data_IF_275166954122
#
_entry.id   IF_275166954122
#
_cell.length_a   1.000
_cell.length_b   1.000
_cell.length_c   1.000
_cell.angle_alpha   90.00
_cell.angle_beta   90.00
_cell.angle_gamma   90.00
#
_symmetry.space_group_name_H-M   'P 1'
#
loop_
_entity.id
_entity.type
_entity.pdbx_description
1 polymer ?
#
# COMPACT_ATOMS: atom_id res chain seq x y z
N UNK A 1 -6.34 6.23 -0.32
CA UNK A 1 -5.70 6.26 -2.02
C UNK A 1 -6.68 5.65 -3.06
N UNK A 2 -7.42 3.86 -2.66
CA UNK A 2 -8.57 3.77 -3.54
C UNK A 2 -9.94 5.00 -3.82
N UNK A 3 -10.23 5.39 -2.92
CA UNK A 3 -11.41 6.27 -3.42
C UNK A 3 -11.09 7.27 -4.20
N UNK A 4 -9.96 7.90 -3.99
CA UNK A 4 -9.74 8.90 -5.52
C UNK A 4 -9.20 8.42 -6.72
N UNK A 5 -8.61 6.77 -6.78
CA UNK A 5 -8.71 6.30 -8.08
C UNK A 5 -9.85 6.07 -8.42
N UNK A 6 -10.48 5.58 -7.95
CA UNK A 6 -12.00 5.08 -8.09
C UNK A 6 -12.91 6.32 -8.41
N UNK A 7 -13.30 7.19 -8.09
CA UNK A 7 -14.03 8.51 -8.06
C UNK A 7 -13.34 9.30 -9.41
N UNK A 8 -11.90 9.42 -8.92
CA UNK A 8 -12.02 10.38 -10.08
C UNK A 8 -10.93 10.30 -11.30
N UNK A 9 -10.69 8.66 -11.43
CA UNK A 9 -9.81 8.42 -12.42
C UNK A 9 -8.14 8.94 -12.74
N UNK A 10 -7.42 9.11 -11.81
CA UNK A 10 -6.30 10.09 -12.34
C UNK A 10 -5.84 9.30 -12.94
N UNK A 11 -4.87 10.28 -13.80
CA UNK A 11 -3.56 9.34 -14.80
C UNK A 11 -2.23 9.95 -13.62
N UNK A 12 -2.18 9.68 -12.17
CA UNK A 12 -1.30 9.82 -11.81
C UNK A 12 -1.73 10.30 -10.05
N UNK A 13 -1.44 9.54 -8.97
CA UNK A 13 -1.63 9.67 -7.54
C UNK A 13 0.18 9.86 -7.12
N UNK A 14 0.31 10.72 -6.19
CA UNK A 14 2.00 11.03 -6.18
C UNK A 14 1.69 11.03 -4.11
N UNK A 15 2.50 10.49 -3.90
CA UNK A 15 2.34 10.11 -2.03
C UNK A 15 3.69 11.48 -1.73
N UNK A 16 3.64 12.24 -0.97
CA UNK A 16 4.47 13.18 -0.25
C UNK A 16 4.26 13.03 1.04
N UNK A 17 4.78 13.16 2.47
CA UNK A 17 4.61 13.37 3.13
C UNK A 17 4.21 11.99 3.97
N UNK A 18 4.41 11.01 3.63
CA UNK A 18 3.92 9.70 3.84
C UNK A 18 4.88 8.58 3.32
N UNK A 19 5.82 7.81 4.33
CA UNK A 19 6.80 6.63 4.10
C UNK A 19 5.97 5.60 5.04
N UNK A 20 4.84 5.85 5.95
CA UNK A 20 4.82 4.82 6.65
C UNK A 20 5.75 4.52 7.23
N UNK A 21 6.75 4.70 8.06
CA UNK A 21 7.96 4.48 8.70
C UNK A 21 7.17 4.37 9.94
N UNK A 22 7.02 3.36 11.22
CA UNK A 22 6.98 3.33 12.31
C UNK A 22 8.06 3.19 13.59
N UNK A 23 9.72 3.10 13.11
CA UNK A 23 10.49 3.10 14.35
C UNK A 23 10.24 3.91 15.47
N UNK A 24 9.44 4.99 15.75
CA UNK A 24 9.90 5.61 16.81
C UNK A 24 8.39 5.85 17.86
N UNK A 25 8.56 5.53 18.99
CA UNK A 25 7.60 5.73 20.00
C UNK A 25 6.36 6.60 19.99
N UNK A 26 6.47 7.86 19.18
CA UNK A 26 5.41 8.92 18.95
C UNK A 26 5.80 8.96 17.48
N UNK A 27 4.63 8.81 16.57
CA UNK A 27 4.43 8.39 15.39
C UNK A 27 3.08 9.54 15.04
N UNK A 28 3.38 10.19 14.92
CA UNK A 28 2.52 11.71 14.98
C UNK A 28 1.19 11.78 15.44
N UNK A 29 0.62 12.99 15.64
CA UNK A 29 0.15 13.76 16.48
C UNK A 29 -1.10 14.34 15.54
N UNK A 30 -1.96 14.15 15.53
CA UNK A 30 -3.64 15.00 14.91
C UNK A 30 -3.81 15.99 15.68
N UNK A 31 -3.74 17.36 15.83
CA UNK A 31 -4.17 18.27 16.36
C UNK A 31 -3.29 18.64 17.95
N UNK A 32 -3.85 19.15 19.14
CA UNK A 32 -2.93 18.75 20.11
C UNK A 32 -4.04 17.54 21.20
N UNK A 33 -3.92 16.66 20.35
CA UNK A 33 -4.48 15.16 20.74
C UNK A 33 -3.49 14.62 21.78
N UNK A 34 -3.67 13.33 22.17
CA UNK A 34 -2.80 12.53 22.77
C UNK A 34 -2.18 11.82 21.68
N UNK A 35 -1.26 10.65 21.37
CA UNK A 35 -0.73 10.32 20.46
C UNK A 35 -1.47 8.56 20.59
N UNK A 36 -2.58 8.53 19.23
CA UNK A 36 -3.27 7.79 19.17
C UNK A 36 -2.82 6.36 19.41
N UNK A 37 -2.99 5.35 20.52
CA UNK A 37 -2.38 4.55 20.52
C UNK A 37 -1.88 3.97 19.32
N UNK A 38 -0.78 3.09 19.28
CA UNK A 38 -0.46 2.54 17.98
C UNK A 38 -1.11 0.81 18.44
N UNK A 39 -2.06 0.54 17.70
CA UNK A 39 -2.82 -0.35 17.65
C UNK A 39 -2.24 -1.38 17.10
N UNK A 40 -2.38 -2.71 17.60
CA UNK A 40 -1.48 -3.92 17.27
C UNK A 40 -2.29 -4.39 16.36
N UNK A 41 -2.32 -3.99 15.38
CA UNK A 41 -3.44 -4.45 13.90
C UNK A 41 -3.20 -5.26 13.23
N UNK A 42 -3.97 -6.51 13.12
CA UNK A 42 -3.96 -7.79 12.46
C UNK A 42 -3.88 -7.12 11.00
N UNK A 43 -4.56 -6.09 10.71
CA UNK A 43 -4.72 -5.91 8.81
C UNK A 43 -3.26 -5.24 8.46
N UNK A 44 -2.56 -4.82 9.67
CA UNK A 44 -1.56 -3.71 9.04
C UNK A 44 -0.17 -4.49 8.85
N UNK A 45 -0.32 -5.79 8.77
CA UNK A 45 0.99 -6.32 9.43
C UNK A 45 2.17 -6.05 8.06
N UNK A 46 2.17 -6.09 6.60
CA UNK A 46 2.99 -5.69 5.64
C UNK A 46 2.61 -4.53 5.00
N UNK A 47 2.58 -3.12 5.35
CA UNK A 47 2.27 -1.86 4.75
C UNK A 47 2.91 -1.84 3.26
N UNK A 48 4.26 -2.79 3.07
CA UNK A 48 4.65 -2.95 1.42
C UNK A 48 3.66 -3.80 0.38
N UNK A 49 2.67 -4.76 1.17
CA UNK A 49 2.20 -5.61 0.40
C UNK A 49 0.71 -4.70 -0.05
N UNK A 50 0.78 -4.23 0.98
CA UNK A 50 -0.84 -3.31 0.85
C UNK A 50 -0.49 -2.44 -0.21
N UNK A 51 0.59 -1.05 -0.14
CA UNK A 51 0.99 -0.69 -0.84
C UNK A 51 1.10 -0.95 -2.26
N UNK A 52 2.08 -1.90 -2.34
CA UNK A 52 1.68 -3.08 -3.83
C UNK A 52 0.51 -3.65 -4.42
N UNK A 53 -0.59 -3.90 -3.55
CA UNK A 53 -1.37 -4.07 -4.02
C UNK A 53 -2.11 -3.27 -4.39
N UNK A 54 -2.05 -1.94 -3.87
CA UNK A 54 -2.86 -0.40 -4.29
C UNK A 54 -1.99 0.17 -5.73
N UNK A 55 -0.48 0.00 -5.72
CA UNK A 55 -0.06 0.69 -7.01
C UNK A 55 -0.32 -0.62 -8.57
N UNK A 56 -0.39 -2.08 -8.15
CA UNK A 56 -1.00 -3.00 -9.09
C UNK A 56 -2.07 -2.63 -9.22
N UNK A 57 -3.62 -2.61 -8.55
CA UNK A 57 -4.90 -1.70 -9.28
C UNK A 57 -5.08 -0.56 -10.28
N UNK A 58 -4.36 0.44 -9.28
CA UNK A 58 -4.15 1.83 -10.13
C UNK A 58 -3.34 1.70 -11.24
N UNK A 59 -2.79 1.00 -11.75
CA UNK A 59 -1.76 0.51 -12.36
C UNK A 59 -2.52 -0.27 -13.60
N UNK A 60 -3.49 -1.11 -13.02
CA UNK A 60 -4.81 -1.62 -14.33
C UNK A 60 -5.53 -0.96 -14.41
N UNK A 61 -5.55 0.36 -13.44
CA UNK A 61 -6.66 1.22 -14.17
C UNK A 61 -6.14 2.72 -14.80
N UNK A 62 -4.83 2.46 -15.07
CA UNK A 62 -4.28 3.59 -16.11
C UNK A 62 -3.59 4.47 -15.42
N UNK A 63 -3.75 4.56 -13.78
CA UNK A 63 -3.14 5.35 -13.07
C UNK A 63 -1.55 5.12 -12.38
N UNK A 64 -0.79 5.99 -12.98
CA UNK A 64 0.46 6.18 -12.36
C UNK A 64 0.75 6.01 -11.12
N UNK A 65 1.23 5.76 -10.18
CA UNK A 65 1.87 5.87 -8.73
C UNK A 65 3.13 5.97 -8.41
N UNK A 66 2.96 7.17 -7.54
CA UNK A 66 4.92 7.55 -7.02
C UNK A 66 5.49 8.17 -6.00
N UNK A 67 6.12 8.00 -5.58
CA UNK A 67 6.44 8.58 -4.05
C UNK A 67 7.32 9.78 -3.63
N UNK A 68 7.37 10.83 -3.55
CA UNK A 68 8.58 11.80 -3.95
C UNK A 68 8.85 12.29 -2.04
N UNK A 69 9.27 11.11 -1.67
CA UNK A 69 9.96 11.58 -0.13
C UNK A 69 11.32 10.91 -0.65
N UNK A 70 11.67 12.26 0.03
CA UNK A 70 13.76 11.90 -0.04
C UNK A 70 13.59 11.69 1.34
N UNK A 71 12.94 10.49 2.16
CA UNK A 71 13.53 9.92 3.47
C UNK A 71 14.21 9.03 2.82
N UNK A 72 15.34 8.31 4.02
CA UNK A 72 16.06 7.28 3.66
C UNK A 72 15.58 6.15 3.22
N UNK A 73 14.24 5.82 4.15
CA UNK A 73 13.36 4.34 4.64
C UNK A 73 12.06 5.27 3.67
N UNK A 74 11.33 4.10 3.20
CA UNK A 74 9.97 4.12 3.04
C UNK A 74 9.33 2.46 2.93
N UNK A 75 7.76 2.55 3.48
CA UNK A 75 7.38 1.21 3.33
C UNK A 75 5.98 1.19 2.29
N UNK A 76 6.55 2.52 1.73
CA UNK A 76 5.59 2.80 0.28
C UNK A 76 6.54 1.89 -0.91
N UNK A 77 6.09 0.95 -1.66
CA UNK A 77 6.94 0.18 -2.65
C UNK A 77 7.07 0.90 -3.68
N UNK A 78 6.29 2.53 -4.17
CA UNK A 78 5.95 2.72 -5.21
C UNK A 78 7.74 3.78 -5.66
N UNK A 79 7.65 3.62 -6.72
CA UNK A 79 8.41 4.11 -7.47
C UNK A 79 8.81 5.47 -6.86
N UNK A 80 10.24 5.68 -6.49
CA UNK A 80 10.98 7.43 -5.82
C UNK A 80 10.89 8.29 -7.35
N UNK A 81 10.50 9.74 -7.20
CA UNK A 81 10.47 10.50 -8.27
C UNK A 81 10.60 11.70 -7.26
N UNK A 82 11.87 12.40 -8.00
CA UNK A 82 11.56 13.87 -7.60
C UNK A 82 10.16 14.80 -8.67
N UNK A 83 10.43 16.14 -8.07
CA UNK A 83 9.11 17.15 -8.70
C UNK A 83 9.58 17.51 -9.83
N UNK A 84 10.75 17.56 -10.27
CA UNK A 84 11.26 18.37 -11.78
C UNK A 84 11.22 17.50 -12.70
N UNK A 85 11.11 15.89 -12.75
CA UNK A 85 10.85 14.42 -13.16
C UNK A 85 9.38 14.52 -13.15
N UNK A 86 9.04 14.90 -12.57
CA UNK A 86 7.34 15.01 -12.58
C UNK A 86 7.03 16.23 -13.72
N UNK A 87 7.18 17.42 -13.43
CA UNK A 87 6.79 18.53 -14.42
C UNK A 87 7.23 18.21 -15.66
N UNK A 88 8.10 17.30 -16.17
CA UNK A 88 8.77 17.17 -17.35
C UNK A 88 7.75 15.47 -18.17
N UNK A 89 7.24 15.17 -17.04
CA UNK A 89 6.42 14.04 -17.47
C UNK A 89 7.55 12.78 -17.67
N UNK A 90 8.84 12.65 -16.79
CA UNK A 90 9.50 11.78 -17.29
C UNK A 90 9.76 10.85 -16.22
N UNK A 91 7.98 9.75 -16.28
CA UNK A 91 8.32 8.45 -15.66
C UNK A 91 9.21 7.70 -15.46
N UNK A 92 10.23 7.61 -16.45
CA UNK A 92 10.91 6.14 -17.19
C UNK A 92 9.94 4.78 -16.66
N UNK A 93 11.11 3.55 -16.94
CA UNK A 93 9.98 2.49 -17.36
C UNK A 93 9.15 1.89 -16.10
N UNK A 94 7.87 1.17 -16.10
CA UNK A 94 7.65 0.96 -15.03
C UNK A 94 8.00 -0.30 -14.81
N UNK A 95 7.84 -1.27 -13.98
CA UNK A 95 8.07 -2.46 -13.38
C UNK A 95 7.03 -3.76 -14.51
N UNK A 96 7.00 -4.83 -14.66
CA UNK A 96 6.47 -5.52 -15.11
C UNK A 96 5.36 -6.00 -13.70
N UNK A 97 4.08 -6.27 -14.02
CA UNK A 97 3.41 -6.67 -13.05
C UNK A 97 3.59 -8.49 -13.42
N UNK A 98 3.25 -8.98 -12.11
CA UNK A 98 3.23 -10.79 -12.46
C UNK A 98 1.57 -10.80 -12.14
N UNK A 99 0.79 -10.88 -13.51
CA UNK A 99 -0.83 -11.48 -13.59
C UNK A 99 -0.98 -12.80 -12.83
N UNK A 100 -0.29 -13.85 -12.83
CA UNK A 100 -0.68 -15.07 -12.54
C UNK A 100 -0.41 -14.64 -10.68
N UNK A 101 0.40 -13.97 -10.04
CA UNK A 101 0.65 -13.90 -9.04
C UNK A 101 -0.76 -13.14 -8.51
N UNK A 102 -1.04 -12.03 -9.44
CA UNK A 102 -1.99 -11.28 -9.04
C UNK A 102 -3.35 -11.81 -8.61
N UNK A 103 -3.84 -12.63 -9.90
CA UNK A 103 -4.80 -13.49 -10.13
C UNK A 103 -4.75 -14.43 -9.05
N UNK A 104 -4.11 -15.54 -8.67
CA UNK A 104 -3.84 -16.13 -7.09
C UNK A 104 -3.88 -15.07 -5.42
N UNK A 105 -3.82 -14.15 -5.45
CA UNK A 105 -3.42 -13.34 -4.63
C UNK A 105 -5.62 -12.96 -4.55
N UNK A 106 -5.65 -12.22 -5.57
CA UNK A 106 -6.94 -11.70 -5.45
C UNK A 106 -8.16 -13.01 -5.39
N UNK A 107 -8.28 -14.25 -5.77
CA UNK A 107 -8.43 -15.66 -5.75
C UNK A 107 -8.67 -15.95 -3.94
N UNK A 108 -7.49 -15.79 -3.88
CA UNK A 108 -7.19 -15.67 -2.46
C UNK A 108 -7.81 -15.10 -1.42
N UNK A 109 -7.99 -13.46 -1.71
CA UNK A 109 -8.92 -12.41 -1.01
C UNK A 109 -10.21 -12.86 -0.90
N UNK A 110 -10.89 -13.26 -2.26
CA UNK A 110 -12.49 -13.86 -2.18
C UNK A 110 -12.53 -15.21 -1.64
N UNK A 111 -11.64 -15.74 -1.20
CA UNK A 111 -12.04 -16.76 -0.38
C UNK A 111 -11.53 -17.01 0.85
N UNK A 112 -10.97 -15.90 1.60
CA UNK A 112 -10.57 -15.33 2.62
C UNK A 112 -12.30 -14.86 3.26
N UNK A 113 -12.28 -14.04 2.62
CA UNK A 113 -13.58 -13.07 2.99
C UNK A 113 -13.36 -12.19 3.74
N UNK A 114 -12.55 -11.89 4.29
CA UNK A 114 -11.88 -10.88 5.45
C UNK A 114 -12.60 -9.29 4.86
N UNK A 115 -13.95 -9.29 4.60
CA UNK A 115 -14.56 -8.18 5.08
C UNK A 115 -15.17 -7.83 6.19
N UNK A 116 -15.22 -6.36 6.72
CA UNK A 116 -16.12 -5.82 7.86
C UNK A 116 -16.90 -5.14 7.28
N UNK A 117 -18.34 -5.30 6.86
CA UNK A 117 -19.04 -4.07 6.30
C UNK A 117 -19.29 -3.08 7.08
N UNK A 118 -19.08 -2.82 8.27
CA UNK A 118 -18.82 -1.78 9.49
C UNK A 118 -17.59 -0.75 9.51
N UNK A 119 -16.38 -1.34 8.67
CA UNK A 119 -14.96 -0.82 8.80
C UNK A 119 -14.59 -1.20 10.18
N UNK A 120 -14.97 -1.81 11.22
CA UNK A 120 -14.81 -2.17 12.48
C UNK A 120 -13.96 -3.03 12.45
N UNK A 121 -12.80 -3.63 11.56
CA UNK A 121 -12.04 -4.78 12.10
C UNK A 121 -11.53 -5.26 13.52
N UNK A 122 -11.38 -4.73 13.79
CA UNK A 122 -11.22 -4.51 15.41
C UNK A 122 -12.01 -5.19 16.21
N UNK A 123 -13.57 -5.16 15.97
CA UNK A 123 -14.22 -5.84 16.96
C UNK A 123 -14.32 -7.40 16.41
N UNK A 124 -13.60 -7.77 15.19
CA UNK A 124 -13.85 -8.81 14.62
C UNK A 124 -12.45 -9.94 14.46
N UNK A 125 -11.36 -9.68 15.07
CA UNK A 125 -10.17 -9.66 15.05
C UNK A 125 -10.10 -11.50 14.72
N UNK A 126 -11.10 -11.69 15.60
CA UNK A 126 -11.14 -13.33 16.13
C UNK A 126 -11.39 -14.33 14.44
N UNK A 127 -11.99 -13.53 13.29
CA UNK A 127 -12.11 -13.59 12.26
C UNK A 127 -10.88 -14.19 11.72
N UNK A 128 -9.95 -13.55 11.49
CA UNK A 128 -8.85 -13.29 11.01
C UNK A 128 -7.38 -14.14 11.85
N UNK A 129 -7.36 -15.01 10.62
CA UNK A 129 -6.07 -15.80 10.59
C UNK A 129 -4.83 -15.07 10.37
N UNK A 130 -3.82 -14.95 10.68
CA UNK A 130 -2.76 -13.79 10.84
C UNK A 130 -2.03 -14.96 9.99
N UNK A 131 -1.54 -16.43 9.64
CA UNK A 131 -1.27 -16.54 8.83
C UNK A 131 -1.37 -16.83 7.56
N UNK A 132 -2.59 -16.93 7.09
CA UNK A 132 -3.97 -16.37 5.76
C UNK A 132 -3.01 -15.23 5.31
N UNK A 133 -2.91 -13.68 6.43
CA UNK A 133 -3.05 -12.31 5.78
C UNK A 133 -1.56 -12.59 5.67
N UNK A 134 0.02 -12.93 6.32
CA UNK A 134 1.14 -12.86 5.99
C UNK A 134 1.06 -13.87 4.87
N UNK A 135 0.55 -14.88 4.22
CA UNK A 135 0.53 -15.72 2.99
C UNK A 135 -0.20 -15.09 1.76
N UNK A 136 -0.85 -14.06 1.94
CA UNK A 136 -1.64 -13.30 1.08
C UNK A 136 -0.77 -11.51 0.87
N UNK A 137 -0.07 -11.20 1.73
CA UNK A 137 0.89 -10.28 1.65
C UNK A 137 1.91 -10.39 0.46
N UNK A 138 2.74 -11.59 1.02
CA UNK A 138 3.67 -12.24 0.08
C UNK A 138 3.44 -12.61 -1.22
N UNK A 139 1.90 -12.72 -1.96
CA UNK A 139 1.61 -12.94 -2.58
C UNK A 139 1.33 -11.50 -3.34
N UNK A 140 0.81 -10.51 -2.97
CA UNK A 140 0.81 -9.09 -3.64
C UNK A 140 2.25 -8.82 -3.66
N UNK A 141 2.89 -8.57 -2.87
CA UNK A 141 4.46 -8.00 -3.01
C UNK A 141 5.34 -8.99 -3.62
N UNK A 142 5.45 -9.76 -3.86
CA UNK A 142 5.98 -10.63 -5.43
C UNK A 142 5.12 -10.69 -6.38
N UNK A 143 3.87 -9.68 -6.76
CA UNK A 143 3.41 -9.81 -7.94
C UNK A 143 3.57 -8.06 -8.70
N UNK A 144 4.72 -7.42 -7.56
CA UNK A 144 5.66 -6.46 -7.99
C UNK A 144 6.93 -6.61 -8.72
N UNK A 145 7.27 -7.26 -8.67
CA UNK A 145 9.13 -7.46 -8.98
C UNK A 145 9.81 -6.34 -9.22
N UNK A 146 10.91 -6.08 -8.34
CA UNK A 146 11.81 -4.73 -8.03
C UNK A 146 11.73 -4.19 -7.29
N UNK A 147 10.82 -4.44 -6.39
CA UNK A 147 11.52 -3.69 -4.90
C UNK A 147 12.67 -3.89 -4.30
N UNK A 148 13.56 -3.51 -4.69
CA UNK A 148 15.19 -3.47 -4.30
C UNK A 148 14.61 -2.66 -2.80
N UNK A 149 15.31 -3.52 -1.78
CA UNK A 149 15.02 -2.97 -0.32
C UNK A 149 16.38 -2.47 -0.19
N UNK A 150 16.28 -0.96 -0.88
CA UNK A 150 17.37 0.05 -0.05
C UNK A 150 17.65 -0.42 1.61
#
# INVERSE_FOLDING_TARGET
>A
AYWALCRFSPRSIVFLGCDMVYDAAQTHFYGNGRPDPLRQDPTLRSLEAKSARFEIFARQAGCRVVNLSEQPVSRLVHRRQSVENLQVNNFGATQPIDWVKVARATAREARLGYTVASGKYWKEQQRFEVSEIDALDALWLSALPGHIRA
#
